data_IF_841157242040
#
_entry.id   IF_841157242040
#
_cell.length_a   1.000
_cell.length_b   1.000
_cell.length_c   1.000
_cell.angle_alpha   90.00
_cell.angle_beta   90.00
_cell.angle_gamma   90.00
#
_symmetry.space_group_name_H-M   'P 1'
#
loop_
_entity.id
_entity.type
_entity.pdbx_description
1 polymer ?
#
# COMPACT_ATOMS: atom_id res chain seq x y z
N UNK A 1 -13.27 6.95 16.46
CA UNK A 1 -11.68 7.09 15.70
C UNK A 1 -10.97 6.25 16.38
N UNK A 2 -10.08 5.89 15.84
CA UNK A 2 -8.95 4.88 16.16
C UNK A 2 -7.73 5.98 16.09
N UNK A 3 -6.67 6.24 17.41
CA UNK A 3 -5.83 6.57 17.77
C UNK A 3 -4.67 5.49 16.99
N UNK A 4 -3.44 6.76 16.69
CA UNK A 4 -2.28 5.74 16.34
C UNK A 4 -1.37 5.53 17.37
N UNK A 5 -0.98 4.39 18.23
CA UNK A 5 -0.17 4.08 19.06
C UNK A 5 1.45 4.57 18.66
N UNK A 6 1.12 4.12 17.27
CA UNK A 6 3.22 4.66 17.00
C UNK A 6 2.61 4.61 15.24
N UNK A 7 3.16 5.65 15.11
CA UNK A 7 3.40 5.97 13.06
C UNK A 7 4.76 6.69 12.41
N UNK A 8 4.65 6.33 11.52
CA UNK A 8 5.92 7.10 10.94
C UNK A 8 5.24 7.55 9.48
N UNK A 9 6.40 8.39 8.66
CA UNK A 9 5.70 8.43 7.53
C UNK A 9 7.45 8.80 6.64
N UNK A 10 6.74 8.31 5.22
CA UNK A 10 8.11 8.55 4.81
C UNK A 10 7.96 9.36 3.55
N UNK A 11 8.41 10.01 2.77
CA UNK A 11 8.34 11.12 1.69
C UNK A 11 9.78 10.67 0.57
N UNK A 12 9.18 10.14 -0.62
CA UNK A 12 9.83 9.99 -1.44
C UNK A 12 9.95 10.19 -3.17
N UNK A 13 10.20 10.20 -3.98
CA UNK A 13 10.18 10.38 -5.39
C UNK A 13 9.93 9.40 -5.94
N UNK A 14 9.18 9.12 -6.75
CA UNK A 14 8.42 8.05 -7.88
C UNK A 14 9.65 7.38 -8.64
N UNK A 15 10.86 6.81 -8.45
CA UNK A 15 11.95 6.21 -8.66
C UNK A 15 11.79 4.80 -8.30
N UNK A 16 11.62 4.06 -9.56
CA UNK A 16 11.48 2.93 -9.69
C UNK A 16 12.48 2.08 -7.81
N UNK A 17 14.05 2.46 -7.97
CA UNK A 17 14.62 2.15 -6.82
C UNK A 17 13.97 1.77 -5.29
N UNK A 18 13.16 3.03 -5.18
CA UNK A 18 12.43 3.70 -4.26
C UNK A 18 11.42 2.38 -3.19
N UNK A 19 11.11 1.89 -4.98
CA UNK A 19 10.21 0.72 -3.83
C UNK A 19 10.52 -0.45 -3.25
N UNK A 20 11.74 -0.66 -3.38
CA UNK A 20 12.49 -1.98 -2.42
C UNK A 20 12.27 -1.14 -0.88
N UNK A 21 13.04 -0.22 -1.28
CA UNK A 21 13.16 0.95 0.00
C UNK A 21 11.74 0.54 0.86
N UNK A 22 10.79 1.12 0.50
CA UNK A 22 9.64 1.39 0.90
C UNK A 22 8.70 -0.13 1.56
N UNK A 23 9.22 -1.11 0.64
CA UNK A 23 8.90 -2.42 1.25
C UNK A 23 9.58 -2.79 2.48
N UNK A 24 10.93 -2.63 2.62
CA UNK A 24 11.62 -2.62 4.02
C UNK A 24 11.43 -2.22 4.99
N UNK A 25 11.42 -1.24 4.47
CA UNK A 25 10.52 0.20 5.87
C UNK A 25 9.04 -0.34 6.52
N UNK A 26 8.52 -0.94 5.74
CA UNK A 26 7.08 -1.26 5.89
C UNK A 26 7.43 -2.37 6.96
N UNK A 27 8.15 -3.34 6.80
CA UNK A 27 8.38 -4.66 6.99
C UNK A 27 9.13 -4.35 8.50
N UNK A 28 10.27 -3.43 8.43
CA UNK A 28 10.72 -3.17 9.49
C UNK A 28 9.64 -2.38 10.27
N UNK A 29 8.37 -1.62 10.18
CA UNK A 29 7.62 -1.04 10.88
C UNK A 29 6.81 -2.26 11.95
N UNK A 30 6.58 -2.75 10.79
CA UNK A 30 5.30 -3.49 10.93
C UNK A 30 5.58 -5.09 12.15
N UNK A 31 7.27 -5.03 12.27
CA UNK A 31 8.19 -6.14 13.06
C UNK A 31 7.84 -5.89 14.29
N UNK A 32 7.07 -4.51 14.75
CA UNK A 32 6.83 -4.16 16.07
C UNK A 32 6.01 -4.91 16.74
N UNK A 33 5.07 -5.30 15.81
CA UNK A 33 3.52 -6.35 15.99
C UNK A 33 4.30 -7.78 16.17
N UNK A 34 5.13 -8.12 16.08
CA UNK A 34 5.24 -9.63 16.05
C UNK A 34 4.48 -10.66 14.81
N UNK A 35 4.78 -10.05 13.85
CA UNK A 35 4.36 -10.75 12.57
C UNK A 35 4.66 -11.94 12.55
N UNK A 36 4.24 -13.18 11.65
CA UNK A 36 4.60 -14.61 11.32
C UNK A 36 5.48 -14.13 10.12
N UNK A 37 6.18 -14.77 9.46
CA UNK A 37 6.77 -14.46 8.11
C UNK A 37 6.23 -14.52 6.98
N UNK A 38 4.86 -15.33 7.04
CA UNK A 38 3.57 -14.64 6.21
C UNK A 38 3.18 -13.94 6.29
N UNK A 39 2.64 -12.80 7.46
CA UNK A 39 1.79 -12.00 7.49
C UNK A 39 3.06 -11.18 7.18
N UNK A 40 3.92 -11.04 7.48
CA UNK A 40 4.91 -10.29 6.70
C UNK A 40 5.36 -10.01 4.92
N UNK A 41 5.17 -11.68 4.74
CA UNK A 41 5.26 -11.36 3.53
C UNK A 41 4.08 -11.02 2.71
N UNK A 42 2.78 -10.81 3.33
CA UNK A 42 1.61 -10.40 2.88
C UNK A 42 1.83 -8.91 2.98
N UNK A 43 2.21 -7.94 4.33
CA UNK A 43 2.45 -6.85 4.08
C UNK A 43 3.45 -6.55 3.01
N UNK A 44 4.47 -7.14 3.08
CA UNK A 44 5.59 -6.49 1.84
C UNK A 44 5.47 -6.86 0.39
N UNK A 45 3.90 -7.93 -0.04
CA UNK A 45 3.70 -7.65 -1.31
C UNK A 45 2.78 -6.77 -1.64
N UNK A 46 1.48 -6.54 -0.28
CA UNK A 46 0.65 -5.56 -0.55
C UNK A 46 1.25 -4.08 -0.52
N UNK A 47 2.30 -3.78 0.01
CA UNK A 47 3.03 -2.43 0.14
C UNK A 47 4.07 -2.70 -1.70
N UNK A 48 4.16 -3.38 -2.30
CA UNK A 48 5.19 -3.72 -3.07
C UNK A 48 4.30 -3.32 -4.07
N UNK A 49 2.93 -3.67 -4.57
CA UNK A 49 1.72 -3.66 -5.54
C UNK A 49 1.30 -1.77 -5.01
N UNK A 50 0.84 -1.64 -3.95
CA UNK A 50 0.52 0.17 -3.57
C UNK A 50 2.01 1.05 -4.33
N UNK A 51 3.12 0.60 -4.14
CA UNK A 51 4.08 1.66 -4.05
C UNK A 51 4.22 1.69 -6.10
N UNK A 52 4.10 0.53 -6.54
CA UNK A 52 4.49 0.36 -7.71
C UNK A 52 3.26 0.90 -8.94
N UNK A 53 2.00 0.78 -8.15
CA UNK A 53 0.99 1.66 -8.76
C UNK A 53 1.42 2.92 -8.61
N UNK A 54 2.02 3.75 -7.53
CA UNK A 54 2.32 5.14 -7.30
C UNK A 54 3.44 5.49 -8.38
N UNK A 55 4.30 4.32 -8.23
CA UNK A 55 5.87 4.85 -8.98
C UNK A 55 5.38 4.74 -10.57
N UNK A 56 4.37 4.19 -11.02
CA UNK A 56 4.79 3.41 -12.47
C UNK A 56 3.53 4.12 -13.00
N UNK A 57 2.23 4.00 -12.41
CA UNK A 57 1.10 4.45 -12.96
C UNK A 57 0.25 5.86 -12.96
N UNK A 58 1.20 6.47 -11.52
CA UNK A 58 0.58 8.03 -11.02
C UNK A 58 0.99 8.82 -12.34
N UNK A 59 2.52 8.61 -12.26
CA UNK A 59 3.42 9.67 -12.71
C UNK A 59 4.55 9.12 -14.27
N UNK A 60 3.68 8.74 -14.84
CA UNK A 60 4.22 7.88 -16.35
C UNK A 60 5.19 8.28 -17.14
N UNK A 61 4.88 9.99 -16.30
CA UNK A 61 6.09 10.76 -17.87
C UNK A 61 7.37 11.56 -16.78
N UNK A 62 7.00 11.49 -15.47
CA UNK A 62 7.80 12.42 -15.34
C UNK A 62 8.08 11.80 -13.39
N UNK A 63 8.80 12.13 -12.40
CA UNK A 63 8.89 11.81 -11.04
C UNK A 63 8.15 12.59 -10.24
N UNK A 64 7.25 12.45 -9.19
CA UNK A 64 6.50 12.69 -8.42
C UNK A 64 6.83 12.36 -6.89
N UNK A 65 6.42 12.86 -6.55
CA UNK A 65 5.80 12.98 -4.84
C UNK A 65 5.31 11.64 -4.34
N UNK A 66 5.89 10.30 -3.40
CA UNK A 66 4.99 9.55 -2.86
C UNK A 66 5.17 9.77 -1.34
N UNK A 67 4.14 9.36 -1.21
CA UNK A 67 3.95 9.55 0.85
C UNK A 67 3.35 8.24 1.23
N UNK A 68 4.62 7.80 1.98
CA UNK A 68 3.55 6.22 2.51
C UNK A 68 3.39 6.68 3.94
N UNK A 69 2.58 6.10 4.57
CA UNK A 69 2.21 6.36 6.00
C UNK A 69 1.81 5.56 6.99
N UNK A 70 2.59 4.71 7.73
CA UNK A 70 2.15 3.52 8.41
C UNK A 70 2.03 3.70 10.02
N UNK A 71 0.79 3.31 10.72
CA UNK A 71 0.43 3.48 11.58
C UNK A 71 0.12 2.17 12.16
N UNK A 72 0.61 1.86 13.44
CA UNK A 72 -0.07 1.20 14.73
C UNK A 72 -1.27 1.27 14.98
N UNK A 73 -2.26 0.79 15.08
CA UNK A 73 -3.21 1.49 15.71
C UNK A 73 -3.62 0.32 16.97
N UNK A 74 -4.68 0.64 17.72
CA UNK A 74 -4.89 -0.54 19.03
C UNK A 74 -5.30 -1.19 18.58
N UNK A 75 -4.88 -2.81 19.32
CA UNK A 75 -5.06 -3.83 18.96
C UNK A 75 -4.80 -4.66 17.87
N UNK A 76 -3.38 -4.02 17.37
CA UNK A 76 -2.49 -5.42 16.92
C UNK A 76 -2.75 -4.73 15.13
N UNK A 77 -3.08 -3.71 14.96
CA UNK A 77 -3.98 -3.31 13.36
C UNK A 77 -2.77 -2.47 12.81
N UNK A 78 -2.04 -2.52 11.55
CA UNK A 78 -1.48 -2.25 11.13
C UNK A 78 -2.53 -1.55 9.88
N UNK A 79 -1.97 -0.08 9.62
CA UNK A 79 -2.52 0.85 9.18
C UNK A 79 -1.79 1.63 8.00
N UNK A 80 -1.42 0.75 6.25
CA UNK A 80 -0.73 1.51 5.62
C UNK A 80 -1.31 2.51 4.61
N UNK A 81 -0.95 3.85 4.47
CA UNK A 81 -1.07 4.33 3.52
C UNK A 81 -0.65 5.00 2.54
N UNK A 82 -0.80 5.02 1.15
CA UNK A 82 0.00 5.38 0.24
C UNK A 82 -0.58 6.46 -1.04
N UNK A 83 0.15 7.95 -0.59
CA UNK A 83 -0.65 8.98 -1.12
C UNK A 83 0.08 9.22 -2.50
N UNK A 84 -0.25 9.87 -4.09
CA UNK A 84 0.22 10.39 -4.87
C UNK A 84 -0.70 11.31 -5.32
N UNK A 85 0.14 12.27 -6.07
CA UNK A 85 -0.16 13.62 -6.76
C UNK A 85 -0.47 13.11 -8.31
N UNK A 86 -0.42 12.00 -8.82
CA UNK A 86 -0.40 12.20 -10.21
C UNK A 86 -1.63 12.24 -10.77
N UNK A 87 -1.76 11.10 -11.93
CA UNK A 87 -2.90 11.51 -12.87
C UNK A 87 -4.56 10.70 -12.35
N UNK A 88 -4.34 10.14 -11.30
CA UNK A 88 -5.39 9.38 -10.87
C UNK A 88 -5.82 8.35 -11.59
N UNK A 89 -7.08 7.79 -10.68
CA UNK A 89 -7.65 6.77 -11.07
C UNK A 89 -9.15 7.34 -11.85
N UNK A 90 -9.62 7.60 -13.10
CA UNK A 90 -11.08 7.98 -13.56
C UNK A 90 -11.95 6.50 -13.06
N UNK A 91 -11.80 5.32 -13.01
CA UNK A 91 -12.84 4.83 -12.74
C UNK A 91 -12.11 3.51 -11.43
N UNK A 92 -11.99 3.70 -10.29
CA UNK A 92 -11.60 3.11 -9.02
C UNK A 92 -11.86 1.67 -9.44
N UNK A 93 -13.61 2.20 -9.36
CA UNK A 93 -14.13 0.46 -9.04
C UNK A 93 -13.96 -0.51 -10.28
N UNK A 94 -14.02 0.54 -11.81
CA UNK A 94 -13.56 -0.87 -12.60
C UNK A 94 -12.15 -1.25 -12.55
N UNK A 95 -10.86 -0.17 -12.32
CA UNK A 95 -9.32 -0.63 -11.71
C UNK A 95 -9.40 -1.76 -10.97
N UNK A 96 -10.59 -2.06 -10.07
CA UNK A 96 -9.94 -2.68 -9.08
C UNK A 96 -10.60 -4.02 -9.53
N UNK A 97 -11.21 -3.96 -10.28
CA UNK A 97 -12.01 -5.51 -10.71
C UNK A 97 -10.99 -6.52 -11.50
N UNK A 98 -10.47 -7.79 -10.73
CA UNK A 98 -9.59 -8.37 -11.66
C UNK A 98 -9.30 -8.52 -12.76
N UNK A 99 -8.26 -8.71 -13.56
CA UNK A 99 -7.98 -9.11 -14.68
C UNK A 99 -8.30 -7.82 -15.59
N UNK A 100 -8.90 -6.98 -15.30
CA UNK A 100 -9.34 -5.65 -16.08
C UNK A 100 -8.02 -4.94 -16.89
N UNK A 101 -7.90 -5.26 -18.22
CA UNK A 101 -6.68 -4.88 -18.53
C UNK A 101 -7.54 -4.46 -19.83
N UNK A 102 -7.01 -3.15 -20.25
CA UNK A 102 -7.19 -2.13 -21.10
C UNK A 102 -5.82 -2.12 -22.03
N UNK A 103 -6.08 -2.08 -23.01
CA UNK A 103 -5.60 -1.30 -23.96
C UNK A 103 -3.94 -2.18 -24.18
N UNK A 104 -3.90 -2.83 -23.94
CA UNK A 104 -2.59 -4.23 -23.70
C UNK A 104 -1.37 -3.54 -22.77
N UNK A 105 -2.27 -3.35 -21.64
CA UNK A 105 -1.44 -2.91 -20.33
C UNK A 105 -0.16 -3.72 -19.90
N UNK A 106 1.03 -3.46 -20.01
CA UNK A 106 1.66 -4.79 -19.45
C UNK A 106 1.00 -5.68 -18.23
N UNK A 107 0.68 -4.33 -17.15
CA UNK A 107 0.15 -4.41 -16.05
C UNK A 107 -0.93 -5.71 -15.82
N UNK A 108 -0.97 -6.65 -15.29
CA UNK A 108 -1.91 -7.49 -15.08
C UNK A 108 -2.95 -6.93 -14.61
N UNK A 109 -3.18 -6.09 -14.50
CA UNK A 109 -4.64 -5.52 -13.76
C UNK A 109 -5.05 -6.20 -12.37
N UNK A 110 -4.11 -6.88 -11.68
CA UNK A 110 -4.17 -8.01 -10.48
C UNK A 110 -3.91 -6.77 -9.07
N UNK A 111 -2.98 -5.30 -9.51
CA UNK A 111 -2.41 -5.19 -8.40
C UNK A 111 -3.48 -4.79 -7.01
N UNK A 112 -4.59 -4.37 -7.11
CA UNK A 112 -5.86 -4.20 -6.68
C UNK A 112 -6.11 -5.47 -5.74
N UNK A 113 -5.90 -6.84 -7.22
CA UNK A 113 -6.61 -7.59 -6.08
C UNK A 113 -5.53 -8.22 -5.35
N UNK A 114 -4.34 -7.63 -5.67
CA UNK A 114 -3.28 -8.44 -4.59
C UNK A 114 -3.12 -8.13 -3.37
N UNK A 115 -3.23 -6.47 -3.51
CA UNK A 115 -3.56 -5.49 -2.04
C UNK A 115 -4.93 -6.13 -1.63
N UNK A 116 -5.81 -6.62 -1.64
CA UNK A 116 -7.21 -6.65 -1.23
C UNK A 116 -6.92 -8.13 -0.68
N UNK A 117 -6.48 -9.36 -1.45
CA UNK A 117 -6.47 -10.44 -1.07
C UNK A 117 -4.90 -10.57 0.26
N UNK A 118 -4.46 -9.63 0.41
CA UNK A 118 -3.34 -9.93 1.70
C UNK A 118 -3.09 -9.05 2.64
N UNK A 119 -4.59 -8.45 2.34
CA UNK A 119 -5.29 -6.90 3.83
C UNK A 119 -6.31 -7.55 3.90
N UNK A 120 -6.92 -7.23 5.37
CA UNK A 120 -8.30 -6.96 6.02
C UNK A 120 -9.10 -5.95 5.36
N UNK A 121 -8.39 -5.28 4.83
CA UNK A 121 -9.52 -4.24 4.16
C UNK A 121 -8.55 -3.04 3.59
N UNK A 122 -9.08 -2.98 2.16
CA UNK A 122 -8.56 -1.88 1.22
C UNK A 122 -9.67 -0.70 0.88
N UNK A 123 -9.20 0.36 0.66
CA UNK A 123 -9.90 1.76 -0.04
C UNK A 123 -9.08 2.28 -0.65
N UNK A 124 -9.66 2.89 -1.90
CA UNK A 124 -9.01 3.39 -2.58
C UNK A 124 -9.78 4.60 -3.07
N UNK A 125 -8.95 5.61 -2.38
CA UNK A 125 -9.40 7.20 -3.21
C UNK A 125 -8.96 7.61 -4.44
N UNK A 126 -9.59 8.41 -5.39
CA UNK A 126 -9.15 8.99 -6.40
C UNK A 126 -9.25 9.88 -7.10
N UNK A 127 -8.83 11.11 -7.61
CA UNK A 127 -9.63 12.12 -8.00
C UNK A 127 -8.62 12.13 -9.77
N UNK A 128 -9.31 12.14 -10.69
CA UNK A 128 -8.71 12.31 -12.16
C UNK A 128 -7.80 13.58 -12.09
N UNK A 129 -6.95 13.37 -12.36
CA UNK A 129 -5.74 14.56 -12.53
C UNK A 129 -5.35 15.27 -11.19
N UNK A 130 -5.54 14.68 -9.95
CA UNK A 130 -5.31 14.86 -8.71
C UNK A 130 -4.53 14.20 -7.60
N UNK A 131 -4.29 12.48 -8.38
CA UNK A 131 -4.13 11.83 -7.59
C UNK A 131 -4.25 10.70 -6.57
N UNK A 132 -4.24 9.88 -5.98
CA UNK A 132 -4.79 8.22 -5.47
C UNK A 132 -4.42 8.41 -4.16
N UNK A 133 -5.49 7.84 -3.12
CA UNK A 133 -5.02 7.50 -1.91
C UNK A 133 -5.34 6.08 -1.62
N UNK A 134 -4.49 5.03 -1.31
CA UNK A 134 -4.61 3.92 -0.84
C UNK A 134 -4.25 3.37 0.19
N UNK A 135 -5.42 3.25 1.22
CA UNK A 135 -5.17 2.74 2.27
C UNK A 135 -5.46 1.61 2.75
N UNK A 136 -4.75 0.58 3.38
CA UNK A 136 -4.81 -0.81 3.71
C UNK A 136 -4.70 -1.20 5.17
N UNK A 137 -5.59 -2.21 5.66
CA UNK A 137 -5.54 -2.57 7.08
C UNK A 137 -5.52 -3.54 7.12
N UNK A 138 -4.27 -4.52 7.88
CA UNK A 138 -4.24 -5.83 8.31
C UNK A 138 -4.01 -5.93 9.72
N UNK A 139 -4.85 -6.98 10.50
CA UNK A 139 -4.66 -7.23 11.80
C UNK A 139 -3.55 -8.46 11.83
N UNK A 140 -2.52 -8.11 12.89
CA UNK A 140 -1.70 -8.73 13.04
C UNK A 140 -2.26 -9.87 14.17
N UNK A 141 -2.45 -10.79 14.33
CA UNK A 141 -3.02 -11.60 14.93
C UNK A 141 -1.95 -11.76 16.13
N UNK A 142 -2.51 -11.12 17.63
CA UNK A 142 -1.87 -11.59 18.59
C UNK A 142 -1.40 -13.07 18.96
N UNK A 143 -0.04 -12.92 19.09
CA UNK A 143 0.74 -14.57 19.73
C UNK A 143 0.14 -14.56 21.56
N UNK A 144 0.24 -15.56 21.55
CA UNK A 144 0.46 -16.06 22.77
C UNK A 144 1.68 -15.57 23.63
N UNK A 145 1.66 -14.67 24.49
CA UNK A 145 2.89 -14.40 25.45
C UNK A 145 3.20 -15.55 26.14
N UNK A 146 4.61 -16.31 25.38
CA UNK A 146 5.15 -17.05 25.95
C UNK A 146 6.23 -16.59 27.05
N UNK A 147 6.17 -15.30 27.80
CA UNK A 147 6.99 -14.08 28.50
C UNK A 147 6.54 -14.59 29.63
#
# INVERSE_FOLDING_TARGET
>A
MTRAENYVTLEFLSRSSNEGFARVAAAGFAAQLDPTLDELGDIKTAVSEAVTNAIVHAYPDQLGKVVMKLKILKGGMLEITIRDWGRGIENVEQARRPMNTTGGSERSGMGFTIMESFTDRLVVRSVSGKGTTVQMRKRIAPRLAVR
#
